data_IF_153551059361
#
_entry.id   IF_153551059361
#
_cell.length_a   1.000
_cell.length_b   1.000
_cell.length_c   1.000
_cell.angle_alpha   90.00
_cell.angle_beta   90.00
_cell.angle_gamma   90.00
#
_symmetry.space_group_name_H-M   'P 1'
#
loop_
_entity.id
_entity.type
_entity.pdbx_description
1 polymer ?
#
# COMPACT_ATOMS: atom_id res chain seq x y z
N UNK A 1 -16.78 10.22 5.60
CA UNK A 1 -16.27 9.89 4.72
C UNK A 1 -17.90 9.50 3.52
N UNK A 2 -18.72 8.29 3.88
CA UNK A 2 -19.98 8.16 3.05
C UNK A 2 -20.56 9.57 2.85
N UNK A 3 -21.26 10.11 3.25
CA UNK A 3 -21.66 11.76 3.24
C UNK A 3 -21.05 12.49 2.29
N UNK A 4 -19.84 12.59 1.96
CA UNK A 4 -18.65 13.33 1.00
C UNK A 4 -19.06 12.43 -0.61
N UNK A 5 -18.77 11.43 -0.31
CA UNK A 5 -18.16 10.82 -1.65
C UNK A 5 -20.07 10.49 -2.31
N UNK A 6 -20.96 10.46 -1.54
CA UNK A 6 -22.96 10.46 -2.10
C UNK A 6 -22.93 11.78 -2.55
N UNK A 7 -22.48 12.83 -1.75
CA UNK A 7 -22.87 14.33 -2.55
C UNK A 7 -21.84 14.38 -3.84
N UNK A 8 -20.81 14.08 -4.03
CA UNK A 8 -20.28 13.73 -4.98
C UNK A 8 -20.56 13.23 -6.40
N UNK A 9 -20.90 12.03 -5.79
CA UNK A 9 -21.47 10.58 -7.24
C UNK A 9 -23.08 11.61 -7.46
N UNK A 10 -23.60 12.18 -6.55
CA UNK A 10 -25.00 13.10 -6.92
C UNK A 10 -24.60 14.26 -7.62
N UNK A 11 -23.44 14.47 -7.95
CA UNK A 11 -22.75 16.09 -8.52
C UNK A 11 -22.64 15.51 -9.95
N UNK A 12 -21.80 14.39 -9.95
CA UNK A 12 -21.58 13.70 -11.30
C UNK A 12 -22.73 12.61 -11.69
N UNK A 13 -23.70 12.64 -11.32
CA UNK A 13 -25.15 11.88 -11.85
C UNK A 13 -24.66 10.49 -11.89
N UNK A 14 -23.80 9.67 -10.85
CA UNK A 14 -23.27 8.55 -10.81
C UNK A 14 -24.20 7.62 -9.33
N UNK A 15 -24.65 6.90 -9.44
CA UNK A 15 -25.77 6.32 -8.54
C UNK A 15 -24.60 5.41 -7.53
N UNK A 16 -24.24 5.89 -6.41
CA UNK A 16 -23.52 5.15 -5.33
C UNK A 16 -24.16 4.51 -4.06
N UNK A 17 -23.85 3.61 -3.94
CA UNK A 17 -23.94 2.96 -2.64
C UNK A 17 -22.62 2.84 -1.89
N UNK A 18 -22.66 3.29 -0.81
CA UNK A 18 -21.73 3.35 0.42
C UNK A 18 -21.85 2.28 1.52
N UNK A 19 -21.06 1.06 1.54
CA UNK A 19 -21.34 0.60 2.98
C UNK A 19 -19.74 0.48 4.18
N UNK A 20 -20.00 0.76 5.09
CA UNK A 20 -18.66 0.47 5.70
C UNK A 20 -18.56 -0.77 6.90
N UNK A 21 -17.51 -1.25 6.77
CA UNK A 21 -17.65 -2.79 7.64
C UNK A 21 -16.32 -2.05 8.99
N UNK A 22 -16.81 -2.31 10.07
CA UNK A 22 -16.34 -2.20 11.21
C UNK A 22 -15.86 -3.77 11.60
N UNK A 23 -14.49 -4.11 11.80
CA UNK A 23 -14.00 -5.62 11.64
C UNK A 23 -12.43 -5.08 11.92
N UNK A 24 -12.05 -6.14 12.45
CA UNK A 24 -10.43 -6.44 12.54
C UNK A 24 -10.00 -7.11 10.88
N UNK A 25 -9.26 -6.28 10.29
CA UNK A 25 -8.95 -6.87 8.60
C UNK A 25 -8.98 -8.37 8.63
N UNK A 26 -8.29 -9.01 9.24
CA UNK A 26 -7.83 -10.51 9.51
C UNK A 26 -9.18 -11.43 9.34
N UNK A 27 -10.33 -10.42 9.91
CA UNK A 27 -11.71 -11.08 9.67
C UNK A 27 -13.00 -10.67 8.41
N UNK A 28 -12.00 -10.04 8.11
CA UNK A 28 -13.34 -9.58 6.72
C UNK A 28 -13.28 -10.69 5.85
N UNK A 29 -14.27 -11.41 5.14
CA UNK A 29 -14.73 -11.85 4.45
C UNK A 29 -15.20 -11.25 3.11
N UNK A 30 -15.52 -12.21 2.23
CA UNK A 30 -16.47 -11.71 1.03
C UNK A 30 -18.31 -11.54 1.32
N UNK A 31 -18.56 -12.15 2.41
CA UNK A 31 -19.63 -12.02 2.90
C UNK A 31 -20.36 -10.83 3.95
N UNK A 32 -19.19 -10.10 4.11
CA UNK A 32 -19.15 -9.07 4.82
C UNK A 32 -19.69 -7.78 3.94
N UNK A 33 -19.14 -8.06 2.48
CA UNK A 33 -19.02 -7.24 1.76
C UNK A 33 -20.18 -6.99 0.92
N UNK A 34 -21.03 -8.11 0.53
CA UNK A 34 -22.63 -8.34 -0.04
C UNK A 34 -22.57 -7.88 -1.41
N UNK A 35 -21.64 -8.57 -2.24
CA UNK A 35 -21.19 -8.08 -3.47
C UNK A 35 -22.21 -9.30 -3.97
N UNK A 36 -22.81 -8.18 -5.11
CA UNK A 36 -24.19 -8.89 -6.24
C UNK A 36 -23.51 -9.56 -7.61
N UNK A 37 -23.98 -11.25 -7.86
CA UNK A 37 -23.43 -11.90 -8.72
C UNK A 37 -22.56 -11.49 -10.52
N UNK A 38 -23.49 -10.49 -10.40
CA UNK A 38 -23.13 -9.17 -11.90
C UNK A 38 -21.73 -8.47 -11.28
N UNK A 39 -21.59 -7.62 -10.32
CA UNK A 39 -20.74 -6.73 -9.94
C UNK A 39 -19.18 -7.34 -10.41
N UNK A 40 -18.59 -6.19 -10.76
CA UNK A 40 -17.05 -6.48 -10.92
C UNK A 40 -16.47 -6.04 -9.79
N UNK A 41 -15.70 -6.69 -9.19
CA UNK A 41 -15.18 -6.77 -7.88
C UNK A 41 -13.58 -5.76 -7.92
N UNK A 42 -13.53 -4.70 -7.37
CA UNK A 42 -12.04 -4.25 -7.63
C UNK A 42 -11.32 -4.26 -5.46
N UNK A 43 -10.26 -4.77 -5.38
CA UNK A 43 -10.06 -4.52 -3.96
C UNK A 43 -8.77 -3.84 -4.33
N UNK A 44 -8.98 -2.88 -3.08
CA UNK A 44 -7.51 -1.73 -3.07
C UNK A 44 -7.37 -1.45 -1.75
N UNK A 45 -6.49 -2.27 -1.47
CA UNK A 45 -4.86 -1.67 -0.45
C UNK A 45 -3.95 -0.68 -0.87
N UNK A 46 -3.99 0.69 -0.37
CA UNK A 46 -3.13 1.60 -0.48
C UNK A 46 -2.01 1.84 1.22
N UNK A 47 -1.15 0.83 0.90
CA UNK A 47 -0.13 1.09 2.21
C UNK A 47 -0.70 -0.08 3.31
N UNK A 48 -1.93 -0.21 4.23
CA UNK A 48 -2.53 -0.42 4.98
C UNK A 48 -1.72 -1.93 5.56
N UNK A 49 -0.95 -2.91 4.70
CA UNK A 49 -0.84 -4.10 4.94
C UNK A 49 0.10 -3.86 5.98
N UNK A 50 1.06 -2.80 6.01
CA UNK A 50 2.39 -2.71 6.89
C UNK A 50 1.88 -2.43 8.61
N UNK A 51 0.38 -2.52 8.72
CA UNK A 51 -0.28 -2.13 9.76
C UNK A 51 -0.18 -3.69 10.65
N UNK A 52 -0.52 -4.79 9.80
CA UNK A 52 -0.83 -5.62 10.11
C UNK A 52 0.13 -6.49 10.72
N UNK A 53 0.20 -7.10 12.13
CA UNK A 53 1.21 -8.34 12.48
C UNK A 53 1.95 -9.13 11.72
N UNK A 54 2.90 -9.36 11.87
CA UNK A 54 4.17 -10.20 11.17
C UNK A 54 4.35 -11.36 12.11
N UNK A 55 5.15 -12.44 11.87
CA UNK A 55 5.50 -13.68 12.30
C UNK A 55 6.33 -13.50 13.81
N UNK A 56 6.84 -12.34 13.59
CA UNK A 56 7.62 -11.71 14.73
C UNK A 56 6.76 -11.50 16.25
N UNK A 57 5.89 -11.52 16.17
CA UNK A 57 5.10 -11.52 17.82
C UNK A 57 3.61 -12.64 17.45
N UNK A 58 3.64 -13.70 16.24
CA UNK A 58 2.39 -14.42 15.73
C UNK A 58 2.82 -15.77 15.55
N UNK A 59 3.72 -16.82 16.80
CA UNK A 59 4.59 -17.75 16.44
C UNK A 59 3.54 -19.07 15.87
N UNK A 60 2.63 -19.29 16.71
CA UNK A 60 1.23 -20.55 16.89
C UNK A 60 0.19 -20.60 15.53
N UNK A 61 0.09 -19.11 14.96
CA UNK A 61 -1.06 -18.69 13.61
C UNK A 61 -0.27 -18.63 12.71
N UNK A 62 -0.95 -18.94 11.38
CA UNK A 62 -0.98 -18.23 10.27
C UNK A 62 -1.25 -16.40 10.28
N UNK A 63 -0.19 -16.03 9.80
CA UNK A 63 0.32 -14.43 9.87
C UNK A 63 -1.03 -13.54 9.20
N UNK A 64 -1.20 -12.80 10.24
CA UNK A 64 -2.59 -11.90 10.04
C UNK A 64 -2.69 -11.32 8.40
N UNK A 65 -0.84 -11.63 7.63
CA UNK A 65 -0.80 -10.76 6.41
C UNK A 65 -0.95 -11.89 5.41
N UNK A 66 -0.85 -13.17 5.70
CA UNK A 66 -1.63 -14.25 4.61
C UNK A 66 -2.75 -14.20 4.77
N UNK A 67 -3.20 -14.27 6.02
CA UNK A 67 -4.90 -14.47 6.22
C UNK A 67 -5.62 -13.53 5.26
N UNK A 68 -5.10 -12.50 5.36
CA UNK A 68 -5.98 -11.58 4.76
C UNK A 68 -5.71 -11.51 2.79
N UNK A 69 -4.86 -11.82 3.05
CA UNK A 69 -4.46 -11.96 1.63
C UNK A 69 -5.24 -13.50 0.74
N UNK A 70 -5.45 -14.42 1.92
CA UNK A 70 -6.07 -15.31 1.47
C UNK A 70 -7.29 -15.40 1.05
N UNK A 71 -7.78 -14.63 2.07
CA UNK A 71 -9.66 -13.34 2.35
C UNK A 71 -9.34 -13.09 0.70
N UNK A 72 -8.66 -12.22 0.44
CA UNK A 72 -8.81 -11.25 -0.87
C UNK A 72 -8.96 -12.40 -1.98
N UNK A 73 -7.67 -14.05 -2.01
CA UNK A 73 -7.78 -14.57 -3.03
C UNK A 73 -9.08 -15.46 -3.09
N UNK A 74 -9.69 -15.75 -1.77
CA UNK A 74 -10.94 -16.03 -1.93
C UNK A 74 -12.51 -15.34 -2.32
N UNK A 75 -12.34 -13.88 -2.40
CA UNK A 75 -13.34 -13.04 -2.32
C UNK A 75 -13.08 -12.90 -4.22
N UNK A 76 -12.25 -13.68 -5.08
CA UNK A 76 -12.25 -13.66 -6.45
C UNK A 76 -12.10 -12.59 -6.96
N UNK A 77 -11.53 -11.56 -6.52
CA UNK A 77 -11.82 -9.72 -7.31
C UNK A 77 -11.51 -10.04 -8.69
N UNK A 78 -11.78 -8.98 -9.30
CA UNK A 78 -11.24 -9.20 -10.89
C UNK A 78 -10.15 -8.44 -11.13
N UNK A 79 -9.79 -7.33 -10.07
CA UNK A 79 -8.51 -6.98 -9.86
C UNK A 79 -8.35 -6.15 -8.46
N UNK A 80 -6.68 -6.85 -7.69
CA UNK A 80 -6.70 -6.50 -6.52
C UNK A 80 -5.63 -5.35 -6.40
N UNK A 81 -5.72 -3.99 -6.41
CA UNK A 81 -4.44 -3.50 -6.52
C UNK A 81 -4.03 -3.08 -4.98
N UNK A 82 -2.56 -3.14 -5.00
CA UNK A 82 -1.82 -3.29 -3.79
C UNK A 82 -0.80 -2.21 -4.05
N UNK A 83 -1.14 -1.14 -3.48
CA UNK A 83 0.09 0.01 -2.92
C UNK A 83 1.06 -0.18 -1.48
N UNK A 84 2.21 -0.51 -1.58
CA UNK A 84 3.44 -0.54 0.07
C UNK A 84 4.13 0.47 -0.02
N UNK A 85 4.39 1.08 1.24
CA UNK A 85 5.76 1.53 1.22
C UNK A 85 6.57 0.55 1.70
N UNK A 86 7.85 0.57 0.35
CA UNK A 86 9.20 0.02 0.25
C UNK A 86 10.10 0.10 1.87
N UNK A 87 10.07 -0.79 2.35
CA UNK A 87 11.31 -1.17 3.61
C UNK A 87 11.36 -2.17 4.30
N UNK A 88 12.38 -2.92 4.59
CA UNK A 88 12.46 -3.73 5.25
C UNK A 88 12.79 -3.68 6.79
N UNK A 89 11.90 -3.67 7.31
CA UNK A 89 11.49 -3.34 9.13
C UNK A 89 12.06 -5.00 9.73
N UNK A 90 12.93 -5.29 9.40
CA UNK A 90 13.30 -6.78 9.64
C UNK A 90 13.28 -6.96 11.29
N UNK A 91 13.92 -7.68 12.30
CA UNK A 91 13.04 -8.32 13.14
C UNK A 91 13.92 -7.61 14.17
N UNK A 92 15.57 -7.57 14.11
CA UNK A 92 16.47 -6.53 14.88
C UNK A 92 16.42 -5.10 14.97
N UNK A 93 16.63 -4.78 16.43
CA UNK A 93 16.71 -3.32 16.12
C UNK A 93 17.56 -2.43 15.48
N UNK A 94 18.81 -2.79 15.42
CA UNK A 94 19.82 -2.67 14.35
C UNK A 94 19.75 -1.69 12.76
N UNK A 95 19.12 -3.41 12.60
CA UNK A 95 18.72 -3.43 10.96
C UNK A 95 17.35 -2.33 10.89
N UNK A 96 16.22 -2.19 11.58
CA UNK A 96 15.09 -1.67 11.56
C UNK A 96 15.94 -0.06 11.91
N UNK A 97 16.40 0.42 12.87
CA UNK A 97 16.98 1.89 12.97
C UNK A 97 17.54 2.27 11.38
N UNK A 98 18.65 1.66 11.18
CA UNK A 98 18.93 1.90 10.04
C UNK A 98 18.08 1.90 8.50
N UNK A 99 17.50 1.10 8.31
CA UNK A 99 16.18 1.38 7.62
C UNK A 99 15.56 2.68 7.69
N UNK A 100 14.79 1.99 9.03
CA UNK A 100 14.42 4.10 9.31
C UNK A 100 14.93 5.28 8.84
N UNK A 101 15.88 5.02 9.83
CA UNK A 101 16.55 6.46 9.09
C UNK A 101 17.02 6.81 7.91
N UNK A 102 17.05 5.66 7.05
CA UNK A 102 17.36 6.29 5.58
C UNK A 102 16.26 6.20 4.49
N UNK A 103 14.98 5.55 5.23
CA UNK A 103 13.99 6.10 4.32
C UNK A 103 13.40 7.74 5.29
N UNK A 104 13.49 7.85 6.08
CA UNK A 104 13.12 9.27 6.80
C UNK A 104 13.80 9.90 6.00
N UNK A 105 15.18 9.96 6.08
CA UNK A 105 16.18 10.85 5.43
C UNK A 105 15.71 11.08 4.09
N UNK A 106 15.25 10.07 3.15
CA UNK A 106 15.24 10.56 1.76
C UNK A 106 13.66 10.89 1.84
N UNK A 107 12.40 10.87 2.86
CA UNK A 107 11.04 11.56 3.08
C UNK A 107 11.38 12.97 3.01
N UNK A 108 12.10 13.35 4.46
CA UNK A 108 12.96 14.59 4.85
C UNK A 108 13.43 15.74 3.66
N UNK A 109 14.18 14.91 3.03
CA UNK A 109 15.08 15.37 1.86
C UNK A 109 13.74 16.12 0.82
N UNK A 110 13.15 14.92 0.53
CA UNK A 110 12.50 15.08 -0.39
C UNK A 110 11.38 16.39 -0.06
N UNK A 111 10.74 16.51 0.66
CA UNK A 111 9.96 17.30 1.47
C UNK A 111 10.50 18.79 1.37
N UNK A 112 12.18 19.12 2.07
CA UNK A 112 13.49 20.20 2.02
C UNK A 112 12.96 20.73 0.00
N UNK A 113 13.08 19.53 -0.81
CA UNK A 113 13.21 19.74 -1.83
C UNK A 113 12.04 20.46 -2.73
N UNK A 114 10.78 19.98 -2.42
CA UNK A 114 9.92 20.21 -2.66
C UNK A 114 8.61 20.98 -1.98
N UNK A 115 8.80 21.46 -0.73
CA UNK A 115 7.83 22.24 -0.03
C UNK A 115 8.59 23.38 0.90
N UNK A 116 7.96 24.50 0.54
CA UNK A 116 8.57 26.04 1.05
C UNK A 116 8.65 25.48 3.19
N UNK A 117 9.59 25.93 3.89
CA UNK A 117 9.95 25.78 4.63
C UNK A 117 8.77 26.37 6.01
N UNK A 118 8.26 27.46 5.93
CA UNK A 118 6.94 27.55 6.29
C UNK A 118 6.01 27.16 6.24
N UNK A 119 5.49 26.45 5.22
CA UNK A 119 4.25 25.21 4.99
C UNK A 119 4.00 24.88 6.17
N UNK A 120 2.47 25.39 6.84
CA UNK A 120 2.24 24.00 7.99
C UNK A 120 1.76 23.00 7.22
N UNK A 121 1.44 22.98 6.12
CA UNK A 121 1.03 21.27 5.88
C UNK A 121 2.51 20.47 5.96
N UNK A 122 3.87 21.06 5.48
CA UNK A 122 4.89 20.43 5.13
C UNK A 122 4.88 20.00 7.52
N UNK A 123 5.19 21.09 8.13
CA UNK A 123 5.56 20.71 9.72
C UNK A 123 4.09 19.26 9.54
N UNK A 124 2.55 19.66 9.38
CA UNK A 124 2.18 18.22 9.57
C UNK A 124 2.93 17.12 9.22
N UNK A 125 3.10 16.95 7.80
CA UNK A 125 3.73 15.79 7.49
C UNK A 125 4.92 15.26 8.28
N UNK A 126 5.85 16.18 8.38
CA UNK A 126 6.82 16.06 9.00
C UNK A 126 6.65 15.02 10.85
N UNK A 127 6.26 16.30 11.33
CA UNK A 127 6.02 15.91 13.01
C UNK A 127 4.75 14.80 13.20
N UNK A 128 3.67 15.13 12.82
CA UNK A 128 1.78 14.26 12.60
C UNK A 128 1.89 13.14 12.21
N UNK A 129 2.68 13.05 11.04
CA UNK A 129 2.62 11.39 9.88
C UNK A 129 4.16 10.94 10.11
N UNK A 130 5.15 11.35 9.17
CA UNK A 130 6.29 10.76 9.64
C UNK A 130 7.08 10.63 10.29
N UNK A 131 6.98 11.30 11.66
CA UNK A 131 7.59 11.88 12.85
C UNK A 131 6.87 10.76 13.93
N UNK A 132 5.59 10.49 13.60
CA UNK A 132 4.86 9.25 14.52
C UNK A 132 5.41 8.08 13.90
N UNK A 133 5.54 7.88 12.36
CA UNK A 133 5.89 6.45 11.79
C UNK A 133 7.09 6.10 12.30
N UNK A 134 8.26 7.08 12.27
CA UNK A 134 9.73 7.01 12.80
C UNK A 134 10.23 6.38 13.77
N UNK A 135 8.88 6.81 15.09
CA UNK A 135 8.66 6.76 16.26
C UNK A 135 8.22 5.53 16.19
N UNK A 136 7.37 4.53 15.93
CA UNK A 136 6.64 3.82 16.21
C UNK A 136 7.92 2.61 15.97
N UNK A 137 8.21 2.76 14.50
CA UNK A 137 9.04 1.86 13.72
C UNK A 137 10.24 1.44 14.91
N UNK A 138 10.74 2.80 15.40
CA UNK A 138 12.01 2.51 16.07
C UNK A 138 12.16 2.05 17.33
N UNK A 139 10.89 2.85 18.25
CA UNK A 139 10.71 3.10 19.65
C UNK A 139 9.95 1.48 20.34
N UNK A 140 8.88 1.17 19.22
CA UNK A 140 8.15 0.29 20.04
C UNK A 140 9.12 -0.94 19.42
N UNK A 141 8.14 -2.29 20.12
CA UNK A 141 8.55 -3.67 20.07
C UNK A 141 7.43 -4.28 19.85
N UNK A 142 7.28 -5.79 20.16
CA UNK A 142 5.80 -6.76 20.03
C UNK A 142 4.57 -6.05 19.86
N UNK A 143 3.50 -6.27 20.55
CA UNK A 143 2.14 -5.52 19.87
C UNK A 143 2.23 -4.46 19.48
N UNK A 144 3.20 -3.20 20.63
CA UNK A 144 3.18 -2.03 20.70
C UNK A 144 3.58 -1.43 18.59
N UNK A 145 4.37 -2.05 18.67
CA UNK A 145 4.85 -1.99 17.10
C UNK A 145 3.55 -2.13 15.84
N UNK A 146 3.30 -1.40 15.42
CA UNK A 146 2.29 -0.86 14.28
C UNK A 146 2.74 -0.87 12.95
N UNK A 147 3.82 -0.29 12.66
CA UNK A 147 4.40 0.18 11.07
C UNK A 147 5.88 -0.97 11.45
N UNK A 148 5.52 -1.75 10.15
CA UNK A 148 5.89 -3.27 9.97
C UNK A 148 5.86 -3.20 8.19
N UNK A 149 6.65 -2.79 7.61
CA UNK A 149 7.29 -2.84 6.45
C UNK A 149 7.94 -4.06 5.57
N UNK A 150 7.58 -4.36 4.42
CA UNK A 150 8.26 -5.45 3.65
C UNK A 150 8.63 -4.84 2.54
N UNK A 151 9.44 -4.95 1.68
CA UNK A 151 9.73 -5.01 0.79
C UNK A 151 8.95 -5.67 -0.63
N UNK A 152 8.44 -5.29 -1.61
CA UNK A 152 7.76 -5.45 -3.02
C UNK A 152 8.10 -6.90 -3.12
N UNK A 153 9.43 -7.29 -2.73
CA UNK A 153 10.04 -8.68 -3.29
C UNK A 153 8.90 -9.91 -2.25
N UNK A 154 9.30 -9.16 -0.79
CA UNK A 154 8.49 -9.85 0.11
C UNK A 154 7.39 -9.88 -0.45
N UNK A 155 6.61 -8.98 -0.53
CA UNK A 155 4.95 -8.92 -1.31
C UNK A 155 4.88 -9.70 -2.29
N UNK A 156 5.57 -9.83 -3.10
CA UNK A 156 5.38 -10.73 -4.23
C UNK A 156 5.54 -12.59 -4.13
N UNK A 157 6.51 -12.69 -2.91
CA UNK A 157 6.56 -14.21 -2.56
C UNK A 157 4.51 -14.37 -1.67
N UNK A 158 4.51 -13.72 -0.98
CA UNK A 158 3.06 -13.77 -0.49
C UNK A 158 2.22 -13.65 -1.22
N UNK A 159 1.93 -12.95 -2.24
CA UNK A 159 0.73 -12.65 -3.35
C UNK A 159 0.60 -14.08 -3.84
N UNK A 160 1.74 -14.48 -4.28
CA UNK A 160 1.99 -15.70 -5.13
C UNK A 160 1.74 -16.95 -4.30
N UNK A 161 2.02 -17.17 -3.19
CA UNK A 161 1.71 -17.83 -1.79
C UNK A 161 0.29 -18.02 -1.62
N UNK A 162 -0.45 -16.86 -1.59
CA UNK A 162 -1.79 -16.79 -1.39
C UNK A 162 -3.27 -16.94 -2.73
N UNK A 163 -2.22 -17.48 -3.83
CA UNK A 163 -2.81 -17.72 -4.93
C UNK A 163 -3.02 -16.88 -5.81
N UNK A 164 -2.70 -15.42 -5.45
CA UNK A 164 -2.77 -14.12 -6.44
C UNK A 164 -1.52 -14.50 -7.88
N UNK A 165 -2.36 -14.16 -8.91
CA UNK A 165 -1.73 -13.80 -10.32
C UNK A 165 -1.21 -12.49 -10.62
N UNK A 166 -0.27 -12.03 -10.29
CA UNK A 166 0.25 -10.73 -10.86
C UNK A 166 -0.60 -10.09 -12.26
N UNK A 167 -0.85 -9.01 -12.67
CA UNK A 167 -0.93 -8.64 -13.71
C UNK A 167 -0.27 -7.74 -14.36
N UNK A 168 -0.12 -7.65 -15.56
CA UNK A 168 1.12 -7.04 -16.05
C UNK A 168 0.52 -5.69 -15.86
N UNK A 169 1.55 -4.61 -16.11
CA UNK A 169 1.62 -3.54 -16.02
C UNK A 169 1.22 -2.80 -17.50
N UNK A 170 -0.04 -1.62 -17.79
CA UNK A 170 -0.14 -0.84 -18.80
C UNK A 170 0.91 -0.34 -19.43
N UNK A 171 1.34 -0.52 -20.26
CA UNK A 171 2.83 0.63 -20.91
C UNK A 171 2.30 1.85 -20.66
N UNK A 172 1.05 2.14 -21.36
CA UNK A 172 0.65 3.73 -21.63
C UNK A 172 0.35 4.09 -20.47
N UNK A 173 -0.16 3.52 -19.35
CA UNK A 173 -0.27 4.25 -18.18
C UNK A 173 1.01 4.55 -17.77
N UNK A 174 1.63 3.54 -17.48
CA UNK A 174 3.50 3.94 -16.91
C UNK A 174 3.71 5.05 -18.05
N UNK A 175 4.00 4.69 -19.16
CA UNK A 175 4.68 6.20 -19.74
C UNK A 175 4.14 7.41 -19.68
N UNK A 176 2.61 7.89 -19.35
CA UNK A 176 2.38 8.70 -18.41
C UNK A 176 2.32 8.85 -17.44
N UNK A 177 2.62 8.61 -16.43
CA UNK A 177 3.39 8.58 -15.16
C UNK A 177 4.39 9.13 -15.52
N UNK A 178 5.10 8.54 -16.15
CA UNK A 178 6.48 8.81 -16.25
C UNK A 178 6.92 10.39 -16.92
N UNK A 179 6.01 10.42 -17.74
CA UNK A 179 5.97 12.01 -18.58
C UNK A 179 5.47 12.74 -17.63
N UNK A 180 4.25 12.68 -16.74
CA UNK A 180 3.97 13.50 -15.87
C UNK A 180 4.87 14.15 -14.74
N UNK A 181 5.96 12.65 -14.08
CA UNK A 181 6.56 13.10 -13.04
C UNK A 181 7.68 13.68 -13.61
N UNK A 182 8.45 13.57 -14.77
CA UNK A 182 9.29 14.10 -15.45
C UNK A 182 9.20 15.30 -15.79
N UNK A 183 7.96 15.54 -16.33
CA UNK A 183 7.33 17.02 -17.00
C UNK A 183 7.03 18.12 -15.43
N UNK A 184 6.19 17.54 -14.46
CA UNK A 184 5.63 18.55 -13.07
C UNK A 184 6.12 18.52 -12.45
N UNK A 185 7.08 17.32 -12.01
CA UNK A 185 7.66 17.30 -10.55
C UNK A 185 9.06 17.38 -10.49
N UNK A 186 9.45 17.12 -9.26
CA UNK A 186 11.13 17.83 -8.74
C UNK A 186 11.64 16.58 -9.85
N UNK A 187 12.93 17.03 -10.41
CA UNK A 187 13.80 16.56 -11.13
C UNK A 187 14.50 14.73 -10.34
N UNK A 188 14.84 14.46 -9.37
CA UNK A 188 14.75 13.24 -8.54
C UNK A 188 14.00 12.45 -8.40
N UNK A 189 12.31 12.67 -8.24
CA UNK A 189 11.78 11.92 -8.52
C UNK A 189 11.84 10.51 -9.73
N UNK A 190 11.89 9.54 -9.34
CA UNK A 190 11.88 8.52 -9.95
C UNK A 190 10.61 7.54 -10.17
N UNK A 191 10.41 6.96 -11.08
CA UNK A 191 9.52 5.89 -11.80
C UNK A 191 10.34 4.90 -12.32
N UNK A 192 10.15 3.86 -11.84
CA UNK A 192 10.59 2.83 -12.12
C UNK A 192 10.22 1.47 -12.13
N UNK A 193 10.18 0.27 -13.43
CA UNK A 193 9.17 -0.64 -13.36
C UNK A 193 10.46 -2.22 -13.26
N UNK A 194 10.15 -3.07 -12.01
CA UNK A 194 11.10 -4.39 -11.90
C UNK A 194 9.66 -5.18 -11.78
N UNK A 195 9.42 -6.44 -12.04
CA UNK A 195 8.84 -7.36 -12.22
C UNK A 195 6.91 -7.12 -11.75
N UNK A 196 7.27 -6.40 -13.11
CA UNK A 196 5.47 -5.81 -12.93
C UNK A 196 4.84 -4.94 -12.06
N UNK A 197 6.15 -4.30 -10.72
CA UNK A 197 5.96 -3.48 -9.94
C UNK A 197 5.58 -2.28 -10.55
N UNK A 198 5.30 -1.08 -10.48
CA UNK A 198 5.54 0.53 -10.82
C UNK A 198 6.47 0.61 -9.07
N UNK A 199 7.39 0.94 -9.55
CA UNK A 199 8.21 1.62 -8.28
C UNK A 199 8.42 3.21 -8.51
N UNK A 200 7.88 3.85 -7.52
CA UNK A 200 8.41 5.27 -6.46
C UNK A 200 9.52 5.59 -5.58
N UNK A 201 10.49 6.47 -6.44
CA UNK A 201 11.33 6.81 -5.59
C UNK A 201 12.03 8.42 -5.84
N UNK A 202 12.97 8.73 -4.87
CA UNK A 202 13.53 9.79 -4.64
C UNK A 202 15.12 9.79 -4.46
N UNK A 203 15.87 10.49 -5.29
CA UNK A 203 16.97 10.64 -5.33
C UNK A 203 17.63 8.54 -5.69
N UNK A 204 16.98 7.97 -6.36
CA UNK A 204 17.98 6.36 -6.77
C UNK A 204 17.18 5.50 -5.77
N UNK A 205 16.29 5.98 -4.48
CA UNK A 205 16.04 4.87 -3.01
C UNK A 205 14.24 4.63 -3.77
N UNK A 206 14.27 4.06 -3.84
CA UNK A 206 12.63 2.98 -4.35
C UNK A 206 11.81 3.34 -2.89
N UNK A 207 10.80 4.13 -2.57
CA UNK A 207 10.09 4.39 -1.11
C UNK A 207 8.88 4.09 -1.24
N UNK A 208 8.02 3.63 -2.35
CA UNK A 208 6.86 2.85 -2.99
C UNK A 208 6.38 2.18 -3.48
N UNK A 209 5.47 1.08 -3.72
CA UNK A 209 5.68 0.22 -5.17
C UNK A 209 4.24 -0.50 -5.17
N UNK A 210 3.60 -0.91 -6.07
CA UNK A 210 2.22 -0.99 -6.85
C UNK A 210 2.51 -1.51 -7.43
N UNK A 211 1.36 -2.67 -7.64
CA UNK A 211 1.08 -3.36 -8.25
C UNK A 211 -0.45 -4.38 -8.34
N UNK A 212 -0.73 -4.68 -9.13
CA UNK A 212 -2.03 -5.23 -9.60
C UNK A 212 -1.66 -6.99 -9.36
N UNK A 213 -3.63 -7.50 -8.87
CA UNK A 213 -3.23 -9.12 -8.94
C UNK A 213 -5.12 -9.54 -9.27
N UNK A 214 -4.88 -10.47 -9.23
CA UNK A 214 -6.44 -11.78 -9.62
C UNK A 214 -6.04 -13.10 -9.21
N UNK A 215 -7.01 -13.30 -8.73
CA UNK A 215 -6.90 -14.83 -8.08
C UNK A 215 -6.92 -15.54 -9.16
N UNK A 216 -6.11 -16.91 -8.63
CA UNK A 216 -5.82 -18.01 -9.99
C UNK A 216 -7.32 -18.94 -9.77
N UNK A 217 -7.31 -18.48 -11.49
CA UNK A 217 -9.10 -19.18 -11.54
C UNK A 217 -9.98 -18.35 -11.81
N UNK A 218 -9.88 -17.24 -11.49
CA UNK A 218 -10.70 -15.77 -12.65
C UNK A 218 -10.62 -16.28 -13.75
N UNK A 219 -11.69 -16.50 -14.21
CA UNK A 219 -11.72 -16.21 -16.21
C UNK A 219 -11.30 -15.01 -16.53
N UNK A 220 -10.09 -15.14 -16.71
CA UNK A 220 -9.10 -13.55 -17.63
C UNK A 220 -10.32 -13.46 -18.97
N UNK A 221 -11.31 -12.84 -18.70
CA UNK A 221 -11.83 -11.84 -19.38
C UNK A 221 -11.86 -10.49 -19.69
N UNK A 222 -10.41 -10.33 -20.40
CA UNK A 222 -9.66 -9.09 -20.31
C UNK A 222 -8.99 -9.43 -21.44
#
# INVERSE_FOLDING_TARGET
MGHRLSNCAHQLCVPLKFGAVVAQWHTISIDDLNVEPDEVLVVNDLFNFRTLMDESVVTDRSSPRDVVLSNIAKMKPDVFVQGIINGSYGTFFLSRFREALFYHSAMFDMLDATMPRESRLRLVLERDIFGWVALNAIACEGEDRLERGETYKQWQIRNRRAGLRQLPLNRESVNMVRNIVKNQYHKDFVIEEDQQWLLQGWKGRILLAHSMWVADGASSGW
#
